data_IF_542558315458
#
_entry.id   IF_542558315458
#
_cell.length_a   1.000
_cell.length_b   1.000
_cell.length_c   1.000
_cell.angle_alpha   90.00
_cell.angle_beta   90.00
_cell.angle_gamma   90.00
#
_symmetry.space_group_name_H-M   'P 1'
#
loop_
_entity.id
_entity.type
_entity.pdbx_description
1 polymer ?
#
# COMPACT_ATOMS: atom_id res chain seq x y z
N UNK A 1 -12.82 -14.11 34.08
CA UNK A 1 -13.32 -14.19 32.47
C UNK A 1 -13.95 -12.75 32.14
N UNK A 2 -12.98 -11.73 32.13
CA UNK A 2 -13.76 -10.26 31.56
C UNK A 2 -13.02 -10.13 30.65
N UNK A 3 -13.15 -10.90 29.64
CA UNK A 3 -13.01 -10.49 28.32
C UNK A 3 -13.32 -9.40 26.98
N UNK A 4 -12.57 -8.27 27.47
CA UNK A 4 -12.26 -6.95 27.04
C UNK A 4 -11.81 -6.60 26.78
N UNK A 5 -11.11 -7.36 25.96
CA UNK A 5 -9.91 -6.64 24.73
C UNK A 5 -11.38 -5.46 23.86
N UNK A 6 -10.99 -4.47 24.83
CA UNK A 6 -11.48 -3.30 23.93
C UNK A 6 -10.88 -3.29 22.90
N UNK A 7 -11.84 -3.57 21.72
CA UNK A 7 -11.19 -3.57 20.02
C UNK A 7 -11.52 -2.70 19.17
N UNK A 8 -10.84 -1.44 20.43
CA UNK A 8 -10.42 -0.14 19.45
C UNK A 8 -8.96 0.21 19.37
N UNK A 9 -8.37 -1.05 18.83
CA UNK A 9 -6.96 -0.72 18.57
C UNK A 9 -6.80 0.12 17.22
N UNK A 10 -6.70 0.92 17.19
CA UNK A 10 -6.03 1.68 15.92
C UNK A 10 -4.52 1.04 15.42
N UNK A 11 -5.16 0.47 14.17
CA UNK A 11 -3.34 -0.08 14.16
C UNK A 11 -2.79 1.05 12.57
N UNK A 12 -1.54 0.83 12.38
CA UNK A 12 -0.77 1.80 11.68
C UNK A 12 -0.55 1.03 10.77
N UNK A 13 -0.70 1.55 9.55
CA UNK A 13 -0.34 0.97 7.77
C UNK A 13 0.45 1.70 7.44
N UNK A 14 2.20 1.40 7.27
CA UNK A 14 2.84 2.26 6.50
C UNK A 14 3.23 1.86 5.14
N UNK A 15 3.07 2.80 4.12
CA UNK A 15 2.96 3.04 3.04
C UNK A 15 4.08 3.22 2.14
N UNK A 16 5.34 2.92 1.52
CA UNK A 16 6.05 3.67 0.83
C UNK A 16 6.52 3.31 -0.69
N UNK A 17 6.19 4.78 -1.60
CA UNK A 17 6.28 4.50 -2.93
C UNK A 17 7.32 4.61 -3.04
N UNK A 18 7.99 3.75 -4.45
CA UNK A 18 9.57 3.93 -4.82
C UNK A 18 9.22 4.03 -6.47
N UNK A 19 9.87 5.39 -6.69
CA UNK A 19 9.12 5.87 -8.27
C UNK A 19 8.07 6.47 -8.61
N UNK A 20 7.57 6.90 -9.45
CA UNK A 20 6.89 7.63 -10.76
C UNK A 20 5.48 6.94 -10.04
N UNK A 21 4.70 7.21 -9.24
CA UNK A 21 3.58 6.74 -8.64
C UNK A 21 2.69 7.12 -7.29
N UNK A 22 2.03 6.81 -7.15
CA UNK A 22 0.65 7.13 -6.29
C UNK A 22 0.23 5.99 -5.88
N UNK A 23 -0.33 5.80 -4.38
CA UNK A 23 -1.16 4.71 -3.73
C UNK A 23 -1.76 5.52 -3.28
N UNK A 24 -3.36 4.81 -3.21
CA UNK A 24 -4.31 5.21 -2.69
C UNK A 24 -4.97 3.71 -2.02
N UNK A 25 -5.56 4.21 -0.50
CA UNK A 25 -6.30 3.07 -0.20
C UNK A 25 -7.73 3.18 0.19
N UNK A 26 -8.60 2.19 0.23
CA UNK A 26 -10.24 1.97 0.67
C UNK A 26 -10.06 1.38 1.86
N UNK A 27 -10.65 1.87 2.58
CA UNK A 27 -11.21 3.35 3.39
C UNK A 27 -10.11 4.16 3.08
N UNK A 28 -10.10 5.64 2.58
CA UNK A 28 -9.21 6.69 2.31
C UNK A 28 -8.67 7.34 3.54
N UNK A 29 -7.68 6.84 3.57
CA UNK A 29 -6.59 7.16 4.85
C UNK A 29 -4.93 7.20 4.08
N UNK A 30 -4.79 6.50 3.20
CA UNK A 30 -3.36 7.00 2.35
C UNK A 30 -3.59 7.19 0.99
N UNK A 31 -3.21 8.30 0.71
CA UNK A 31 -3.40 8.87 -0.41
C UNK A 31 -2.15 9.92 -1.54
N UNK A 32 -1.10 9.24 -1.01
CA UNK A 32 0.12 10.16 -1.13
C UNK A 32 1.17 9.39 -2.39
N UNK A 33 1.32 10.03 -2.87
CA UNK A 33 2.43 9.54 -4.40
C UNK A 33 4.19 9.33 -3.39
N UNK A 34 4.03 9.02 -2.39
CA UNK A 34 5.72 8.97 -1.96
C UNK A 34 5.31 7.74 -0.45
N UNK A 35 5.65 7.77 0.67
CA UNK A 35 5.89 6.91 1.83
C UNK A 35 4.90 8.06 3.03
N UNK A 36 3.89 7.41 3.25
CA UNK A 36 2.98 7.70 4.38
C UNK A 36 2.39 6.92 4.82
N UNK A 37 2.13 7.30 6.04
CA UNK A 37 1.28 6.58 7.08
C UNK A 37 -0.51 6.49 7.49
N UNK A 38 -0.71 5.64 7.02
CA UNK A 38 -2.16 5.68 7.49
C UNK A 38 -2.55 5.07 9.02
N UNK A 39 -3.82 5.38 9.59
CA UNK A 39 -3.82 4.67 10.72
C UNK A 39 -5.94 4.21 10.53
N UNK A 40 -5.78 2.77 10.94
CA UNK A 40 -6.97 2.37 10.51
C UNK A 40 -7.50 1.55 11.59
N UNK A 41 -8.43 1.36 11.51
CA UNK A 41 -9.37 0.44 13.15
C UNK A 41 -9.02 -1.13 12.75
N UNK A 42 -8.41 -1.64 14.04
CA UNK A 42 -8.43 -3.34 13.88
C UNK A 42 -9.01 -3.90 13.73
N UNK A 43 -9.22 -4.80 12.84
CA UNK A 43 -10.24 -5.77 12.24
C UNK A 43 -10.83 -4.83 10.89
N UNK A 44 -10.50 -4.25 10.18
CA UNK A 44 -10.73 -3.61 8.94
C UNK A 44 -10.16 -4.00 7.74
N UNK A 45 -10.74 -3.98 6.74
CA UNK A 45 -9.94 -4.91 5.50
C UNK A 45 -10.00 -3.51 4.88
N UNK A 46 -8.10 -3.19 4.46
CA UNK A 46 -7.76 -1.82 3.79
C UNK A 46 -7.53 -2.77 1.90
N UNK A 47 -8.12 -1.46 1.36
CA UNK A 47 -7.68 -2.40 -0.32
C UNK A 47 -6.85 -1.26 -0.45
N UNK A 48 -5.38 -1.21 -1.01
CA UNK A 48 -4.32 -0.42 -1.42
C UNK A 48 -4.75 -0.94 -3.10
N UNK A 49 -4.68 0.19 -3.89
CA UNK A 49 -4.57 0.52 -5.13
C UNK A 49 -3.67 1.56 -5.46
N UNK A 50 -2.51 1.03 -6.21
CA UNK A 50 -1.59 1.65 -7.17
C UNK A 50 -1.63 2.43 -8.44
N UNK A 51 -1.40 3.29 -8.71
CA UNK A 51 -1.70 4.53 -9.96
C UNK A 51 -0.32 5.02 -10.24
N UNK A 52 0.22 4.47 -11.31
CA UNK A 52 1.13 4.92 -12.36
C UNK A 52 1.28 6.41 -12.41
N UNK A 53 2.33 7.40 -11.86
CA UNK A 53 2.25 8.38 -12.94
C UNK A 53 3.13 8.84 -14.06
N UNK A 54 2.55 9.40 -14.85
CA UNK A 54 3.55 9.82 -15.86
C UNK A 54 4.00 8.64 -16.75
N UNK A 55 5.17 8.25 -17.20
CA UNK A 55 5.83 7.19 -17.94
C UNK A 55 6.20 6.23 -17.08
N UNK A 56 5.84 6.22 -15.65
CA UNK A 56 5.61 4.77 -14.21
C UNK A 56 4.91 4.02 -15.38
N UNK A 57 5.36 2.93 -14.33
CA UNK A 57 4.97 1.69 -14.95
C UNK A 57 4.80 0.78 -12.67
N UNK A 58 3.52 0.30 -12.68
CA UNK A 58 3.59 -0.16 -11.31
C UNK A 58 4.61 -1.59 -11.23
N UNK A 59 5.24 -2.18 -10.97
CA UNK A 59 6.04 -3.42 -11.25
C UNK A 59 5.79 -4.43 -10.13
N UNK A 60 5.25 -4.06 -9.15
CA UNK A 60 5.20 -5.03 -7.92
C UNK A 60 4.94 -4.07 -6.16
N UNK A 61 4.32 -5.11 -5.68
CA UNK A 61 3.92 -4.85 -4.21
C UNK A 61 4.80 -5.76 -3.46
N UNK A 62 5.57 -5.11 -2.32
CA UNK A 62 6.28 -5.62 -1.69
C UNK A 62 6.01 -5.53 0.14
N UNK A 63 6.22 -6.28 0.80
CA UNK A 63 5.97 -5.90 2.55
C UNK A 63 4.56 -6.98 2.64
N UNK A 64 3.69 -6.20 3.75
CA UNK A 64 2.60 -7.37 4.42
C UNK A 64 1.29 -7.34 2.92
N UNK A 65 1.61 -7.19 2.03
CA UNK A 65 0.44 -7.54 0.73
C UNK A 65 0.52 -8.40 -0.39
N UNK A 66 -0.66 -9.02 -0.32
CA UNK A 66 -0.80 -10.00 -1.49
C UNK A 66 -2.08 -9.34 -2.31
N UNK A 67 -0.85 -9.58 -3.63
CA UNK A 67 -1.41 -9.29 -4.42
C UNK A 67 -0.22 -8.70 -6.06
N UNK A 68 -0.48 -8.37 -6.96
CA UNK A 68 0.10 -7.66 -8.05
C UNK A 68 -0.66 -6.70 -8.88
N UNK A 69 -2.06 -6.62 -8.89
CA UNK A 69 -2.89 -5.38 -9.09
C UNK A 69 -3.24 -4.50 -8.07
N UNK A 70 -4.21 -5.43 -7.13
CA UNK A 70 -4.90 -4.82 -5.82
C UNK A 70 -4.04 -5.46 -4.98
N UNK A 71 -3.83 -4.75 -3.76
CA UNK A 71 -3.04 -4.84 -2.38
C UNK A 71 -4.37 -5.32 -1.39
N UNK A 72 -4.62 -6.42 -0.87
CA UNK A 72 -5.16 -6.28 0.20
C UNK A 72 -4.83 -6.57 1.38
N UNK A 73 -5.05 -6.06 2.55
CA UNK A 73 -4.56 -6.06 4.20
C UNK A 73 -5.23 -6.04 4.99
N UNK A 74 -5.27 -7.23 5.58
CA UNK A 74 -6.30 -6.92 6.96
C UNK A 74 -5.58 -6.59 8.11
N UNK A 75 -6.01 -4.96 8.52
CA UNK A 75 -5.33 -4.79 9.94
C UNK A 75 -5.58 -5.90 11.26
N UNK A 76 -4.68 -6.67 11.03
CA UNK A 76 -4.87 -7.31 12.40
C UNK A 76 -3.79 -7.09 13.09
N UNK A 77 -2.90 -6.57 12.63
CA UNK A 77 -1.43 -5.81 13.12
C UNK A 77 -1.19 -4.76 12.40
N UNK A 78 -0.26 -3.85 12.89
CA UNK A 78 0.45 -3.02 11.98
C UNK A 78 1.40 -3.93 10.55
N UNK A 79 0.73 -2.62 9.56
CA UNK A 79 1.09 -3.55 8.45
C UNK A 79 2.71 -2.41 7.64
N UNK A 80 3.19 -2.83 6.86
CA UNK A 80 3.82 -2.24 5.78
C UNK A 80 4.04 -2.61 4.68
N UNK A 81 3.64 -1.72 3.66
CA UNK A 81 3.75 -1.88 2.33
C UNK A 81 4.33 -1.53 1.01
N UNK A 82 5.41 -1.72 0.56
CA UNK A 82 6.58 -1.04 0.00
C UNK A 82 5.60 -1.11 -1.93
N UNK A 83 5.17 -0.04 -2.48
CA UNK A 83 5.09 -0.35 -3.97
C UNK A 83 5.92 0.19 -4.81
N UNK A 84 6.65 -0.47 -5.70
CA UNK A 84 7.50 -0.53 -6.33
C UNK A 84 7.01 0.06 -8.33
N UNK A 85 7.40 1.22 -8.23
CA UNK A 85 7.30 1.59 -10.00
C UNK A 85 8.46 1.99 -10.59
N UNK A 86 8.37 0.98 -11.49
CA UNK A 86 9.76 1.55 -12.06
C UNK A 86 9.06 2.34 -13.38
N UNK A 87 10.31 3.59 -13.95
CA UNK A 87 10.57 3.81 -14.79
C UNK A 87 9.88 2.95 -16.20
N UNK A 88 8.89 2.65 -16.51
CA UNK A 88 8.96 1.89 -18.22
C UNK A 88 10.36 2.59 -18.87
N UNK A 89 11.46 2.03 -18.77
CA UNK A 89 12.50 2.45 -20.12
C UNK A 89 12.09 1.53 -20.99
N UNK A 90 11.37 2.69 -22.17
CA UNK A 90 11.01 1.72 -23.29
C UNK A 90 12.43 0.47 -23.29
N UNK A 91 11.70 -0.49 -23.95
CA UNK A 91 13.02 -1.24 -23.83
C UNK A 91 13.00 -0.97 -25.36
N UNK A 92 14.52 0.70 -25.38
CA UNK A 92 15.41 0.96 -26.09
C UNK A 92 16.57 0.36 -26.14
N UNK A 93 16.90 -0.84 -26.02
CA UNK A 93 18.23 -1.11 -26.00
C UNK A 93 18.15 -0.80 -27.73
N UNK A 94 18.66 0.22 -28.35
CA UNK A 94 19.12 0.13 -29.35
C UNK A 94 20.29 -0.47 -29.90
N UNK A 95 20.40 -1.69 -29.67
CA UNK A 95 21.33 -2.04 -30.81
C UNK A 95 21.36 -3.81 -30.98
#
# INVERSE_FOLDING_TARGET
>A
MASEASSDGVLTLSVSVSGPGRVMSIPPAIDCPGTCVGNFPQGSSVTLAASALGEGQFMSWSGDCMGAMGCFVSMEREAQVIAIFGMGMPMMLER
#
